data_IF_597236486870
#
_entry.id   IF_597236486870
#
_cell.length_a   1.000
_cell.length_b   1.000
_cell.length_c   1.000
_cell.angle_alpha   90.00
_cell.angle_beta   90.00
_cell.angle_gamma   90.00
#
_symmetry.space_group_name_H-M   'P 1'
#
loop_
_entity.id
_entity.type
_entity.pdbx_description
1 polymer ?
#
# COMPACT_ATOMS: atom_id res chain seq x y z
N UNK A 1 48.24 -22.52 16.34
CA UNK A 1 47.12 -23.03 15.50
C UNK A 1 46.18 -23.10 16.41
N UNK A 2 46.63 -22.76 17.88
CA UNK A 2 45.36 -22.16 18.35
C UNK A 2 44.62 -21.05 18.73
N UNK A 3 45.61 -19.91 18.28
CA UNK A 3 45.04 -18.64 17.66
C UNK A 3 43.47 -18.22 16.53
N UNK A 4 43.98 -19.56 15.38
CA UNK A 4 43.26 -19.30 14.33
C UNK A 4 42.12 -20.48 14.60
N UNK A 5 41.77 -20.82 15.53
CA UNK A 5 40.88 -21.61 16.43
C UNK A 5 39.67 -20.91 17.39
N UNK A 6 40.69 -20.01 18.03
CA UNK A 6 39.79 -18.98 18.51
C UNK A 6 39.21 -17.49 17.88
N UNK A 7 39.83 -17.56 17.00
CA UNK A 7 39.38 -16.05 16.13
C UNK A 7 38.36 -17.07 15.11
N UNK A 8 38.21 -18.20 14.70
CA UNK A 8 37.04 -19.22 14.44
C UNK A 8 35.89 -18.68 15.06
N UNK A 9 36.40 -19.23 16.43
CA UNK A 9 35.02 -19.80 17.44
C UNK A 9 34.35 -18.05 17.85
N UNK A 10 35.00 -17.24 17.94
CA UNK A 10 34.57 -15.88 18.67
C UNK A 10 33.71 -15.58 17.36
N UNK A 11 34.23 -15.25 15.55
CA UNK A 11 33.70 -14.73 14.30
C UNK A 11 31.92 -15.42 14.57
N UNK A 12 31.97 -17.35 14.78
CA UNK A 12 30.54 -18.34 14.70
C UNK A 12 29.62 -17.44 15.62
N UNK A 13 29.85 -16.92 17.10
CA UNK A 13 29.40 -16.84 18.12
C UNK A 13 29.38 -15.40 17.95
N UNK A 14 29.29 -14.52 17.25
CA UNK A 14 28.90 -13.08 16.38
C UNK A 14 27.32 -13.03 15.81
N UNK A 15 27.74 -14.29 14.90
CA UNK A 15 26.84 -14.43 13.82
C UNK A 15 25.47 -15.07 14.32
N UNK A 16 25.85 -15.66 15.53
CA UNK A 16 24.28 -15.95 16.25
C UNK A 16 23.46 -14.95 17.35
N UNK A 17 23.56 -13.29 16.81
CA UNK A 17 23.28 -12.30 17.84
C UNK A 17 22.58 -11.61 17.07
N UNK A 18 22.52 -12.00 15.54
CA UNK A 18 21.79 -10.45 14.23
C UNK A 18 20.48 -10.52 14.48
N UNK A 19 19.80 -10.03 14.91
CA UNK A 19 18.70 -10.06 15.08
C UNK A 19 17.93 -9.37 13.12
N UNK A 20 17.33 -10.70 13.34
CA UNK A 20 16.95 -11.37 11.49
C UNK A 20 15.72 -10.21 11.67
N UNK A 21 16.39 -8.86 11.15
CA UNK A 21 15.28 -7.69 10.92
C UNK A 21 14.52 -8.67 9.80
N UNK A 22 13.24 -9.12 10.50
CA UNK A 22 11.96 -9.23 9.54
C UNK A 22 11.65 -7.64 8.05
N UNK A 23 11.81 -8.06 7.51
CA UNK A 23 11.46 -6.82 6.47
C UNK A 23 9.83 -7.01 6.34
N UNK A 24 9.62 -5.59 7.07
CA UNK A 24 8.24 -4.96 7.26
C UNK A 24 7.75 -4.73 6.12
N UNK A 25 6.58 -6.09 5.57
CA UNK A 25 6.53 -5.42 4.20
C UNK A 25 5.28 -4.24 3.88
N UNK A 26 5.76 -3.23 3.80
CA UNK A 26 5.12 -1.80 4.08
C UNK A 26 3.88 -2.27 2.82
N UNK A 27 2.64 -2.02 3.54
CA UNK A 27 1.47 -2.03 2.65
C UNK A 27 1.26 -0.67 1.45
N UNK A 28 0.77 -1.53 0.43
CA UNK A 28 0.56 0.18 -0.81
C UNK A 28 -0.41 -0.28 -0.73
N UNK A 29 -1.45 1.33 -0.43
CA UNK A 29 -2.83 1.55 -0.05
C UNK A 29 -3.01 2.13 -1.53
N UNK A 30 -3.95 2.40 -2.31
CA UNK A 30 -4.75 2.83 -3.03
C UNK A 30 -6.31 3.15 -2.47
N UNK A 31 -6.71 4.64 -3.07
CA UNK A 31 -7.81 5.09 -3.08
C UNK A 31 -8.38 5.24 -4.52
N UNK A 32 -9.62 4.64 -4.86
CA UNK A 32 -10.13 4.87 -6.65
C UNK A 32 -11.51 5.63 -6.18
N UNK A 33 -11.24 6.74 -6.26
CA UNK A 33 -12.88 7.98 -6.71
C UNK A 33 -13.42 7.89 -7.88
N UNK A 34 -14.55 7.56 -7.82
CA UNK A 34 -15.60 7.47 -9.28
C UNK A 34 -15.68 8.74 -9.52
N UNK A 35 -16.23 9.12 -10.34
CA UNK A 35 -16.88 10.60 -10.87
C UNK A 35 -17.73 11.63 -9.93
N UNK A 36 -16.71 12.17 -9.60
CA UNK A 36 -17.16 13.82 -8.51
C UNK A 36 -15.76 14.26 -8.33
N UNK A 37 -15.81 15.87 -7.73
CA UNK A 37 -14.59 16.45 -7.25
C UNK A 37 -14.28 16.45 -5.56
N UNK A 38 -13.62 16.62 -5.48
CA UNK A 38 -13.45 17.17 -3.78
C UNK A 38 -13.97 18.67 -3.66
N UNK A 39 -14.44 18.23 -2.38
CA UNK A 39 -15.41 19.88 -2.00
C UNK A 39 -16.34 19.77 -2.01
N UNK A 40 -17.38 18.58 -1.87
CA UNK A 40 -18.93 18.86 -2.14
C UNK A 40 -19.36 18.42 -0.96
N UNK A 41 -18.65 18.19 0.35
CA UNK A 41 -18.64 17.61 1.41
C UNK A 41 -19.28 15.88 1.23
N UNK A 42 -19.22 15.58 0.30
CA UNK A 42 -19.83 13.89 0.05
C UNK A 42 -19.14 12.70 0.54
N UNK A 43 -19.42 11.76 -0.01
CA UNK A 43 -18.48 10.33 -0.13
C UNK A 43 -17.00 10.56 -0.46
N UNK A 44 -16.96 10.89 -1.59
CA UNK A 44 -14.93 11.36 -1.84
C UNK A 44 -14.99 12.47 -0.50
N UNK A 45 -15.12 13.54 -0.12
CA UNK A 45 -14.42 14.30 0.77
C UNK A 45 -14.08 13.67 2.07
N UNK A 46 -15.13 12.89 2.50
CA UNK A 46 -15.47 12.11 3.90
C UNK A 46 -14.39 10.71 3.67
N UNK A 47 -13.74 10.23 2.36
CA UNK A 47 -12.45 8.95 2.47
C UNK A 47 -10.99 10.00 2.48
N UNK A 48 -10.96 11.18 1.25
CA UNK A 48 -9.87 11.80 1.08
C UNK A 48 -9.22 12.45 2.96
N UNK A 49 -10.64 12.82 3.99
CA UNK A 49 -10.17 12.61 5.08
C UNK A 49 -9.73 12.07 5.55
N UNK A 50 -10.44 10.89 6.16
CA UNK A 50 -10.11 9.64 6.38
C UNK A 50 -8.90 9.49 5.86
N UNK A 51 -8.40 9.45 4.83
CA UNK A 51 -7.15 9.13 3.99
C UNK A 51 -5.81 9.80 4.48
N UNK A 52 -6.28 11.33 5.07
CA UNK A 52 -5.17 12.22 5.60
C UNK A 52 -4.65 11.79 6.60
N UNK A 53 -6.16 11.49 7.38
CA UNK A 53 -5.92 11.01 9.02
C UNK A 53 -5.08 9.86 8.95
N UNK A 54 -5.28 8.61 7.98
CA UNK A 54 -4.38 7.08 7.96
C UNK A 54 -3.31 7.94 7.65
N UNK A 55 -2.51 8.68 6.48
CA UNK A 55 -1.45 9.08 6.29
C UNK A 55 -0.40 9.75 7.27
N UNK A 56 -1.06 10.44 8.08
CA UNK A 56 -0.54 11.06 9.53
C UNK A 56 -0.08 9.83 10.67
N UNK A 57 -1.15 9.30 10.69
CA UNK A 57 -1.02 7.83 11.79
C UNK A 57 -0.39 7.22 11.60
N UNK A 58 -0.04 6.49 10.12
CA UNK A 58 0.49 5.38 9.89
C UNK A 58 2.36 5.37 9.29
N UNK A 59 2.14 6.95 8.47
CA UNK A 59 3.59 7.87 8.33
C UNK A 59 3.17 7.07 6.73
N UNK A 60 2.06 7.12 5.98
CA UNK A 60 2.24 6.85 4.86
C UNK A 60 2.75 7.46 4.18
N UNK A 61 3.74 7.91 2.80
CA UNK A 61 3.91 8.82 1.75
C UNK A 61 4.32 7.86 0.62
N UNK A 62 4.02 8.63 -0.47
CA UNK A 62 3.89 8.12 -2.38
C UNK A 62 5.47 7.12 -1.99
N UNK A 63 5.72 6.51 -2.66
CA UNK A 63 4.73 5.55 -3.56
C UNK A 63 3.43 4.35 -3.01
N UNK A 64 3.92 4.38 -1.17
CA UNK A 64 3.08 3.69 -1.02
C UNK A 64 1.30 3.70 -0.64
N UNK A 65 0.60 5.51 -1.02
CA UNK A 65 -0.10 6.08 -1.58
C UNK A 65 -0.73 6.36 -2.04
N UNK A 66 -1.59 5.77 -3.01
CA UNK A 66 -1.88 6.72 -4.25
C UNK A 66 -3.57 6.79 -4.10
N UNK A 67 -4.11 8.37 -4.75
CA UNK A 67 -5.20 8.12 -5.10
C UNK A 67 -5.40 8.64 -6.35
N UNK A 68 -6.35 8.04 -6.98
CA UNK A 68 -6.74 7.68 -8.51
C UNK A 68 -8.38 8.30 -8.38
N UNK A 69 -8.51 9.18 -9.55
CA UNK A 69 -9.83 9.48 -10.09
C UNK A 69 -9.85 8.46 -11.04
N UNK A 70 -11.15 7.70 -11.01
CA UNK A 70 -11.90 6.71 -12.38
C UNK A 70 -12.67 6.96 -12.76
N UNK A 71 -12.63 8.57 -13.50
CA UNK A 71 -13.29 8.99 -14.67
C UNK A 71 -13.53 8.00 -15.84
N UNK A 72 -15.04 7.93 -16.60
CA UNK A 72 -15.07 7.07 -17.69
C UNK A 72 -15.29 5.98 -17.93
N UNK A 73 -15.56 5.41 -18.98
CA UNK A 73 -16.23 4.41 -18.79
C UNK A 73 -16.21 3.05 -18.17
N UNK A 74 -16.97 1.47 -17.57
CA UNK A 74 -16.90 0.71 -17.05
C UNK A 74 -15.36 0.29 -17.31
N UNK A 75 -15.26 0.24 -18.49
CA UNK A 75 -13.59 -0.81 -18.97
C UNK A 75 -12.52 0.12 -18.41
N UNK A 76 -12.50 1.49 -18.31
CA UNK A 76 -11.95 2.33 -17.84
C UNK A 76 -11.63 1.82 -16.38
N UNK A 77 -12.54 1.98 -15.38
CA UNK A 77 -12.61 2.00 -14.21
C UNK A 77 -12.06 0.73 -14.11
N UNK A 78 -11.51 -0.43 -14.54
CA UNK A 78 -11.97 -1.82 -14.84
C UNK A 78 -10.19 -1.83 -14.96
N UNK A 79 -9.78 -1.18 -15.83
CA UNK A 79 -8.13 -1.12 -16.18
C UNK A 79 -7.75 -0.30 -15.22
N UNK A 80 -7.82 1.03 -15.21
CA UNK A 80 -7.23 1.57 -13.93
C UNK A 80 -7.42 0.67 -12.54
N UNK A 81 -7.71 -0.26 -12.36
CA UNK A 81 -8.07 -1.05 -11.16
C UNK A 81 -7.21 -2.41 -11.14
N UNK A 82 -6.94 -2.70 -12.42
CA UNK A 82 -6.16 -4.02 -13.04
C UNK A 82 -5.25 -3.24 -12.56
N UNK A 83 -4.44 -1.64 -12.98
CA UNK A 83 -3.34 -1.53 -13.08
C UNK A 83 -2.81 -0.92 -11.93
N UNK A 84 -3.65 -0.88 -10.51
CA UNK A 84 -3.31 -0.83 -9.08
C UNK A 84 -2.63 -2.00 -8.79
N UNK A 85 -4.10 -2.98 -8.58
CA UNK A 85 -3.61 -4.51 -8.55
C UNK A 85 -1.85 -4.75 -8.68
N UNK A 86 -1.51 -4.68 -10.51
CA UNK A 86 -0.60 -4.78 -11.13
C UNK A 86 0.71 -4.33 -10.71
N UNK A 87 0.53 -3.22 -10.02
CA UNK A 87 1.63 -2.66 -9.56
C UNK A 87 1.81 -2.73 -8.15
N UNK A 88 1.27 -3.88 -7.27
CA UNK A 88 1.35 -4.02 -5.80
C UNK A 88 0.75 -3.51 -4.98
N UNK A 89 -0.23 -2.44 -5.50
CA UNK A 89 -1.60 -2.43 -4.06
C UNK A 89 -1.85 -3.10 -3.55
N UNK A 90 -1.82 -3.70 -2.17
CA UNK A 90 -2.50 -4.73 -1.86
C UNK A 90 -3.61 -4.44 -1.07
N UNK A 91 -4.10 -3.21 -0.88
CA UNK A 91 -5.17 -2.73 -0.75
C UNK A 91 -5.82 -1.62 -1.53
N UNK A 92 -6.27 -1.86 -2.14
CA UNK A 92 -7.36 -0.53 -2.68
C UNK A 92 -8.69 -0.68 -1.91
N UNK A 93 -9.50 0.49 -2.21
CA UNK A 93 -10.69 1.22 -1.40
C UNK A 93 -11.28 1.79 -2.90
N UNK A 94 -12.27 1.66 -3.51
CA UNK A 94 -13.24 1.42 -4.07
C UNK A 94 -14.35 2.43 -4.14
N UNK A 95 -14.43 3.96 -3.96
CA UNK A 95 -15.31 4.59 -3.52
C UNK A 95 -16.51 4.93 -4.56
N UNK A 96 -17.52 4.05 -4.95
CA UNK A 96 -18.93 4.01 -5.02
C UNK A 96 -19.51 2.77 -5.42
N UNK A 97 -21.01 2.56 -5.48
CA UNK A 97 -21.55 1.91 -6.15
C UNK A 97 -21.45 0.74 -7.30
N UNK A 98 -21.00 1.71 -8.41
CA UNK A 98 -20.70 1.50 -9.99
C UNK A 98 -19.72 0.69 -9.69
N UNK A 99 -18.66 0.97 -9.20
CA UNK A 99 -17.47 -0.23 -9.11
C UNK A 99 -17.90 -1.53 -8.82
N UNK A 100 -18.69 -1.74 -7.60
CA UNK A 100 -19.08 -3.39 -6.89
C UNK A 100 -19.34 -4.13 -8.23
N UNK A 101 -20.03 -4.00 -9.53
CA UNK A 101 -20.13 -4.57 -10.13
C UNK A 101 -19.41 -5.65 -11.25
N UNK A 102 -18.09 -4.42 -10.51
CA UNK A 102 -16.72 -4.87 -12.19
C UNK A 102 -15.81 -5.51 -10.96
N UNK A 103 -15.88 -5.76 -9.79
CA UNK A 103 -14.96 -7.36 -9.00
C UNK A 103 -15.77 -8.28 -8.85
N UNK A 104 -17.06 -8.63 -8.86
CA UNK A 104 -17.89 -9.81 -8.51
C UNK A 104 -17.84 -10.70 -10.03
N UNK A 105 -17.12 -10.23 -11.40
CA UNK A 105 -16.85 -11.68 -12.57
C UNK A 105 -15.59 -11.15 -12.81
#
# INVERSE_FOLDING_TARGET
>A
MKIRAFVLATGLMISLVSPVQAEEFQPKVAVAYDIGFLGDNSFNDAVNSALNLAKKKYSLYEPFVREVPTNGTAVDRLTRLRFLAKNGYTLIIAVQLSMTRLLVN
#
